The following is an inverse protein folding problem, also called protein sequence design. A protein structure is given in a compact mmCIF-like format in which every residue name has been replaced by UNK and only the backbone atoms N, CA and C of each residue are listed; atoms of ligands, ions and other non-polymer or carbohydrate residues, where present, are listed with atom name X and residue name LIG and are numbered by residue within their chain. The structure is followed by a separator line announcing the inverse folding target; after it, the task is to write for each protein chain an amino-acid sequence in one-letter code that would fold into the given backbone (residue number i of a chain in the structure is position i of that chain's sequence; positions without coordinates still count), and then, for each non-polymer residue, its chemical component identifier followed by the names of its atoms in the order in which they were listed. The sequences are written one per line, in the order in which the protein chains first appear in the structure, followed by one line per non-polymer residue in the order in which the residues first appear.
data_IF_015800176772
#
_entry.id   IF_015800176772
#
_cell.length_a   1.000
_cell.length_b   1.000
_cell.length_c   1.000
_cell.angle_alpha   90.00
_cell.angle_beta   90.00
_cell.angle_gamma   90.00
#
_symmetry.space_group_name_H-M   'P 1'
#
loop_
_entity.id
_entity.type
_entity.pdbx_description
1 polymer ?
#
# COMPACT_ATOMS: atom_id res chain seq x y z
N UNK A 1 0.17 -5.27 -12.42
CA UNK A 1 1.39 -4.62 -12.68
C UNK A 1 1.86 -4.63 -11.14
N UNK A 2 0.59 -4.11 -10.39
CA UNK A 2 1.00 -4.02 -8.60
C UNK A 2 1.75 -5.42 -7.85
N UNK A 3 1.29 -6.76 -8.48
CA UNK A 3 2.11 -7.73 -8.45
C UNK A 3 3.41 -7.70 -8.58
N UNK A 4 3.87 -7.29 -9.59
CA UNK A 4 5.12 -7.33 -10.13
C UNK A 4 6.21 -6.33 -9.05
N UNK A 5 5.62 -5.32 -8.93
CA UNK A 5 6.49 -4.50 -7.39
C UNK A 5 6.31 -5.37 -5.74
N UNK A 6 5.04 -6.05 -5.44
CA UNK A 6 5.25 -6.77 -4.64
C UNK A 6 6.02 -7.82 -4.43
N UNK A 7 6.28 -8.59 -5.53
CA UNK A 7 7.54 -9.52 -5.24
C UNK A 7 8.70 -8.78 -5.92
N UNK A 8 9.28 -7.39 -6.04
CA UNK A 8 10.66 -6.43 -6.35
C UNK A 8 10.34 -6.36 -4.77
N UNK A 9 9.00 -6.08 -3.86
CA UNK A 9 9.68 -5.58 -2.39
C UNK A 9 10.04 -6.76 -1.84
N UNK A 10 9.56 -7.84 -2.03
CA UNK A 10 10.37 -8.87 -0.93
C UNK A 10 11.85 -9.72 -1.34
N UNK A 11 12.18 -9.06 -2.90
CA UNK A 11 13.16 -9.24 -3.54
C UNK A 11 14.67 -8.12 -3.09
N UNK A 12 13.73 -6.78 -3.14
CA UNK A 12 14.95 -5.89 -3.40
C UNK A 12 15.32 -5.20 -1.48
N UNK A 13 13.64 -5.44 -0.67
CA UNK A 13 13.79 -4.86 0.49
C UNK A 13 15.26 -4.93 1.58
N UNK A 14 15.39 -6.98 1.42
CA UNK A 14 16.77 -7.05 2.29
C UNK A 14 17.76 -6.43 1.49
N UNK A 15 17.99 -6.29 0.51
CA UNK A 15 19.47 -5.99 0.04
C UNK A 15 19.35 -4.24 -0.32
N UNK A 16 18.50 -3.15 -0.80
CA UNK A 16 17.95 -2.09 -0.64
C UNK A 16 16.44 -1.22 -0.15
N UNK A 17 16.41 -1.11 0.85
CA UNK A 17 15.42 -0.70 1.61
C UNK A 17 14.94 0.67 0.95
N UNK A 18 16.24 1.25 1.01
CA UNK A 18 15.74 3.05 0.20
C UNK A 18 15.29 3.19 -0.87
N UNK A 19 15.36 2.69 -2.14
CA UNK A 19 14.39 2.74 -3.25
C UNK A 19 12.75 2.15 -2.84
N UNK A 20 12.54 1.13 -1.80
CA UNK A 20 11.13 0.97 -1.37
C UNK A 20 10.76 1.73 -1.14
N UNK A 21 11.48 2.54 -0.16
CA UNK A 21 10.52 3.09 0.89
C UNK A 21 10.53 4.80 -0.35
N UNK A 22 11.47 4.66 -0.95
CA UNK A 22 10.60 6.65 -1.56
C UNK A 22 10.30 6.26 -2.82
N UNK A 23 9.99 4.78 -3.53
CA UNK A 23 8.90 4.58 -4.64
C UNK A 23 8.14 4.06 -4.26
N UNK A 24 8.18 3.48 -3.71
CA UNK A 24 6.62 2.05 -3.21
C UNK A 24 5.75 2.57 -2.37
N UNK A 25 6.24 3.62 -0.68
CA UNK A 25 5.29 4.12 -0.17
C UNK A 25 4.65 5.31 -0.87
N UNK A 26 4.94 6.10 -1.66
CA UNK A 26 3.75 6.98 -2.68
C UNK A 26 3.12 6.25 -3.37
N UNK A 27 3.42 5.12 -3.81
CA UNK A 27 2.49 4.53 -5.15
C UNK A 27 2.01 3.69 -4.03
N UNK A 28 1.95 2.91 -3.15
CA UNK A 28 0.89 2.77 -2.25
C UNK A 28 0.07 3.72 -1.78
N UNK A 29 0.32 4.94 -1.25
CA UNK A 29 -0.81 5.85 -0.75
C UNK A 29 -1.89 6.80 -1.99
N UNK A 30 -1.01 6.34 -2.92
CA UNK A 30 -1.63 6.95 -4.45
C UNK A 30 -2.48 5.88 -4.83
N UNK A 31 -2.65 4.30 -4.71
CA UNK A 31 -3.17 3.43 -4.81
C UNK A 31 -4.54 3.87 -3.76
N UNK A 32 -3.65 3.88 -2.68
CA UNK A 32 -5.04 4.07 -1.52
C UNK A 32 -5.91 5.28 -1.51
N UNK A 33 -5.63 6.06 -2.09
CA UNK A 33 -6.32 7.92 -2.37
C UNK A 33 -7.06 7.03 -3.80
N UNK A 34 -6.59 6.66 -4.89
CA UNK A 34 -7.01 6.44 -6.52
C UNK A 34 -8.36 5.40 -5.66
N UNK A 35 -8.58 4.08 -5.10
CA UNK A 35 -9.08 3.48 -4.58
C UNK A 35 -10.54 3.84 -3.95
N UNK A 36 -10.47 5.36 -3.22
CA UNK A 36 -11.00 5.90 -2.14
C UNK A 36 -11.64 7.18 -2.85
N UNK A 37 -11.17 7.66 -3.77
CA UNK A 37 -11.30 8.77 -5.15
C UNK A 37 -13.07 8.62 -5.78
N UNK A 38 -12.47 7.10 -5.95
CA UNK A 38 -13.57 6.70 -7.43
C UNK A 38 -14.57 5.71 -6.56
N UNK A 39 -15.82 6.21 -6.25
CA UNK A 39 -17.09 5.59 -5.52
C UNK A 39 -17.24 3.80 -6.53
N UNK A 40 -16.01 3.47 -7.15
CA UNK A 40 -16.08 2.39 -7.75
C UNK A 40 -16.53 1.30 -6.68
N UNK A 41 -15.91 1.76 -5.66
CA UNK A 41 -15.97 0.79 -4.22
C UNK A 41 -17.31 -0.38 -4.19
N UNK A 42 -18.58 0.62 -4.42
CA UNK A 42 -19.39 0.51 -4.71
C UNK A 42 -20.58 -0.68 -5.31
N UNK A 43 -20.01 -0.62 -6.87
CA UNK A 43 -20.58 -1.20 -7.63
C UNK A 43 -19.65 -1.97 -9.07
N UNK A 44 -18.31 -2.78 -7.73
CA UNK A 44 -17.72 -3.92 -9.20
C UNK A 44 -16.27 -3.04 -9.92
N UNK A 45 -15.97 -1.92 -9.13
CA UNK A 45 -14.58 -1.72 -10.02
C UNK A 45 -13.62 -2.09 -9.04
N UNK A 46 -13.21 -3.14 -9.77
CA UNK A 46 -11.48 -3.33 -9.72
C UNK A 46 -10.78 -3.96 -8.63
N UNK A 47 -12.06 -5.12 -8.02
CA UNK A 47 -11.23 -5.98 -7.03
C UNK A 47 -10.10 -6.46 -6.93
N UNK A 48 -9.96 -6.57 -8.05
CA UNK A 48 -8.40 -7.38 -8.76
C UNK A 48 -7.16 -6.19 -8.19
N UNK A 49 -7.74 -4.86 -8.36
CA UNK A 49 -6.44 -3.74 -7.92
C UNK A 49 -6.87 -3.89 -6.20
N UNK A 50 -7.74 -3.95 -5.59
CA UNK A 50 -8.10 -4.58 -4.52
C UNK A 50 -7.10 -5.38 -3.61
N UNK A 51 -7.36 -6.47 -4.35
CA UNK A 51 -6.45 -7.55 -3.69
C UNK A 51 -5.09 -7.08 -4.17
N UNK A 52 -4.36 -7.22 -5.07
CA UNK A 52 -3.15 -6.68 -5.56
C UNK A 52 -2.68 -5.54 -4.62
N UNK A 53 -3.56 -4.99 -4.36
CA UNK A 53 -2.89 -3.53 -3.11
C UNK A 53 -2.98 -3.97 -2.11
N UNK A 54 -3.87 -4.86 -1.82
CA UNK A 54 -3.29 -5.57 -0.30
C UNK A 54 -2.38 -6.57 -0.10
N UNK A 55 -2.33 -7.41 -1.16
CA UNK A 55 -0.80 -8.22 -1.09
C UNK A 55 0.42 -7.55 -1.02
N UNK A 56 0.18 -6.15 -1.97
CA UNK A 56 1.63 -5.32 -1.76
C UNK A 56 2.02 -4.70 -0.11
N UNK A 57 0.52 -4.34 0.36
CA UNK A 57 0.56 -3.53 1.86
C UNK A 57 0.92 -4.34 2.58
N UNK A 58 0.80 -6.11 2.67
CA UNK A 58 0.77 -6.74 3.27
C UNK A 58 2.17 -7.24 3.32
N UNK A 59 2.88 -7.39 2.09
CA UNK A 59 4.49 -7.50 1.73
C UNK A 59 5.34 -6.42 2.12
N UNK A 60 4.84 -5.47 2.17
CA UNK A 60 5.43 -4.10 2.60
C UNK A 60 5.73 -4.09 4.33
N UNK A 61 4.39 -4.54 4.61
CA UNK A 61 4.29 -4.81 6.51
C UNK A 61 5.16 -6.08 6.77
N UNK A 62 5.55 -7.00 5.77
CA UNK A 62 6.20 -7.91 6.93
C UNK A 62 7.76 -7.72 6.71
N UNK A 63 7.89 -6.67 5.68
CA UNK A 63 9.71 -6.21 5.61
C UNK A 63 9.75 -5.02 6.35
N UNK A 64 8.70 -3.88 6.60
CA UNK A 64 8.73 -2.71 7.37
C UNK A 64 8.40 -2.78 8.85
N UNK A 65 7.31 -3.74 9.04
CA UNK A 65 6.58 -3.88 10.24
C UNK A 65 5.87 -2.39 10.22
N UNK A 66 5.33 -2.10 11.83
CA UNK A 66 5.22 -0.82 12.26
C UNK A 66 5.74 0.88 11.70
N UNK A 67 7.18 0.25 11.18
CA UNK A 67 7.60 1.54 10.60
C UNK A 67 6.63 2.27 9.31
N UNK A 68 5.89 0.88 8.45
CA UNK A 68 5.06 1.36 7.58
C UNK A 68 4.07 2.29 8.03
N UNK A 69 3.50 2.12 9.36
CA UNK A 69 2.48 2.56 9.68
C UNK A 69 2.75 4.08 10.63
N UNK A 70 3.51 4.50 10.78
CA UNK A 70 4.49 5.42 11.30
C UNK A 70 4.68 6.45 10.16
N UNK A 71 5.38 5.97 8.78
CA UNK A 71 5.74 6.81 7.71
C UNK A 71 4.68 6.84 6.94
N UNK A 72 3.47 6.38 7.34
CA UNK A 72 1.79 6.54 6.75
C UNK A 72 1.20 7.81 7.77
N UNK A 73 1.57 7.77 8.77
CA UNK A 73 1.08 8.89 9.94
C UNK A 73 1.95 10.00 9.94
N UNK A 74 3.29 9.99 9.45
CA UNK A 74 4.25 11.27 9.44
C UNK A 74 3.96 11.87 8.24
N UNK A 75 3.06 11.47 7.12
CA UNK A 75 3.15 11.72 5.66
C UNK A 75 1.93 12.56 5.60
N UNK A 76 1.77 14.18 5.45
CA UNK A 76 0.34 14.68 5.42
C UNK A 76 -0.31 14.67 4.33
N UNK A 77 0.42 13.92 3.22
CA UNK A 77 -0.84 13.58 1.80
C UNK A 77 -1.75 11.94 2.40
N UNK A 78 -1.71 11.35 3.54
CA UNK A 78 -2.49 10.82 3.82
C UNK A 78 -3.47 11.15 4.69
N UNK A 79 -5.15 10.67 4.27
CA UNK A 79 -6.18 11.37 4.77
C UNK A 79 -6.25 10.02 5.60
N UNK A 80 -7.26 10.32 6.65
CA UNK A 80 -7.57 9.23 8.06
C UNK A 80 -8.37 8.29 7.26
N UNK A 81 -9.06 8.53 6.19
CA UNK A 81 -9.59 7.15 5.69
C UNK A 81 -8.37 6.39 4.91
N UNK A 82 -7.28 6.40 4.53
CA UNK A 82 -6.50 5.55 3.39
C UNK A 82 -6.12 5.46 5.10
N UNK A 83 -5.36 5.73 5.66
CA UNK A 83 -4.97 5.30 7.12
C UNK A 83 -5.85 4.10 7.76
N UNK A 84 -7.31 4.15 7.82
CA UNK A 84 -8.14 2.94 7.89
C UNK A 84 -8.14 1.95 7.31
N UNK A 85 -8.01 2.41 5.87
CA UNK A 85 -8.03 1.15 4.79
C UNK A 85 -6.88 0.45 5.11
N UNK A 86 -5.79 1.48 4.95
CA UNK A 86 -4.28 1.03 5.30
C UNK A 86 -4.65 -0.29 6.29
N UNK A 87 -4.91 -0.09 7.29
CA UNK A 87 -5.09 -1.25 8.66
C UNK A 87 -6.31 -2.10 8.16
N UNK A 88 -7.09 -1.97 7.38
CA UNK A 88 -7.91 -2.62 6.86
C UNK A 88 -7.41 -3.75 6.03
N UNK A 89 -6.58 -3.50 5.28
CA UNK A 89 -6.05 -4.08 4.37
C UNK A 89 -5.12 -5.33 5.06
N UNK A 90 -4.38 -5.15 6.01
CA UNK A 90 -3.29 -5.55 6.64
C UNK A 90 -3.76 -6.61 7.81
N UNK A 91 -5.25 -6.32 8.19
CA UNK A 91 -6.11 -6.58 8.77
C UNK A 91 -6.77 -8.29 8.18
N UNK A 92 -6.71 -7.91 6.76
CA UNK A 92 -7.30 -9.34 5.58
C UNK A 92 -6.34 -10.28 5.47
#
# INVERSE_FOLDING_TARGET
MVDKVSYLVEKVYPRKQQPIVLHVLPLVWHLLGSMNASGAAVHGGNVELRQATATLVNKLYECMGQALLDKASAEPSNTQRQMQMLQSLIDS
#
